data_IF_124119172403
#
_entry.id   IF_124119172403
#
_cell.length_a   1.000
_cell.length_b   1.000
_cell.length_c   1.000
_cell.angle_alpha   90.00
_cell.angle_beta   90.00
_cell.angle_gamma   90.00
#
_symmetry.space_group_name_H-M   'P 1'
#
loop_
_entity.id
_entity.type
_entity.pdbx_description
1 polymer ?
#
# COMPACT_ATOMS: atom_id res chain seq x y z
N UNK A 1 13.49 72.98 -40.53
CA UNK A 1 12.39 71.87 -40.89
C UNK A 1 12.32 70.54 -40.17
N UNK A 2 13.79 69.74 -40.60
CA UNK A 2 14.62 68.57 -40.82
C UNK A 2 15.21 67.83 -39.72
N UNK A 3 15.70 69.30 -38.46
CA UNK A 3 16.03 68.34 -36.75
C UNK A 3 14.47 67.97 -36.14
N UNK A 4 13.36 68.92 -36.59
CA UNK A 4 12.30 68.49 -35.22
C UNK A 4 11.63 67.62 -35.92
N UNK A 5 11.37 66.78 -37.38
CA UNK A 5 10.65 65.97 -37.69
C UNK A 5 11.78 64.94 -36.72
N UNK A 6 13.25 64.74 -37.41
CA UNK A 6 14.37 63.37 -36.58
C UNK A 6 13.85 63.41 -35.27
N UNK A 7 13.97 64.62 -34.81
CA UNK A 7 13.37 64.65 -33.37
C UNK A 7 12.17 63.69 -32.67
N UNK A 8 11.26 64.36 -33.43
CA UNK A 8 10.16 63.25 -33.24
C UNK A 8 10.09 62.10 -33.47
N UNK A 9 10.61 61.36 -34.88
CA UNK A 9 11.05 60.29 -34.89
C UNK A 9 11.83 59.52 -34.17
N UNK A 10 12.75 59.90 -33.26
CA UNK A 10 13.53 59.23 -32.39
C UNK A 10 12.54 58.72 -31.07
N UNK A 11 11.94 60.48 -30.43
CA UNK A 11 11.27 59.51 -29.46
C UNK A 11 10.25 58.96 -29.64
N UNK A 12 9.03 58.72 -30.81
CA UNK A 12 8.88 57.82 -31.16
C UNK A 12 9.23 56.27 -31.02
N UNK A 13 10.43 56.13 -31.97
CA UNK A 13 11.26 55.22 -31.18
C UNK A 13 11.52 54.16 -30.22
N UNK A 14 11.68 55.60 -28.90
CA UNK A 14 12.05 55.20 -27.81
C UNK A 14 11.30 54.70 -27.29
N UNK A 15 9.49 55.89 -27.34
CA UNK A 15 8.38 55.15 -26.81
C UNK A 15 7.63 53.63 -26.67
N UNK A 16 8.33 53.33 -28.69
CA UNK A 16 7.54 52.14 -28.65
C UNK A 16 8.72 50.75 -28.37
N UNK A 17 9.89 51.40 -28.23
CA UNK A 17 10.82 50.26 -27.60
C UNK A 17 10.58 50.04 -26.02
N UNK A 18 10.10 51.11 -25.14
CA UNK A 18 9.85 51.11 -24.13
C UNK A 18 8.74 50.26 -23.75
N UNK A 19 7.77 50.72 -24.65
CA UNK A 19 6.65 49.74 -24.55
C UNK A 19 6.33 48.34 -24.93
N UNK A 20 7.55 48.14 -26.20
CA UNK A 20 7.48 46.28 -26.10
C UNK A 20 8.33 46.19 -25.07
N UNK A 21 9.30 46.96 -24.36
CA UNK A 21 9.92 45.78 -22.98
C UNK A 21 9.07 46.28 -22.01
N UNK A 22 8.38 46.64 -21.82
CA UNK A 22 7.32 46.66 -20.56
C UNK A 22 6.01 45.50 -20.79
N UNK A 23 5.78 45.30 -22.09
CA UNK A 23 4.62 44.18 -22.54
C UNK A 23 6.14 42.61 -22.28
N UNK A 24 7.18 42.32 -22.36
CA UNK A 24 8.00 41.33 -22.59
C UNK A 24 7.92 40.98 -20.77
N UNK A 25 7.67 42.27 -20.01
CA UNK A 25 8.10 42.31 -18.77
C UNK A 25 6.95 41.91 -17.87
N UNK A 26 5.83 42.49 -18.56
CA UNK A 26 4.54 41.76 -18.12
C UNK A 26 3.86 40.34 -18.78
N UNK A 27 4.59 39.96 -19.79
CA UNK A 27 4.71 38.41 -20.18
C UNK A 27 4.88 37.30 -19.41
N UNK A 28 6.36 37.58 -18.82
CA UNK A 28 6.83 37.01 -18.10
C UNK A 28 6.69 36.68 -16.28
N UNK A 29 6.01 38.36 -15.64
CA UNK A 29 5.34 37.70 -14.43
C UNK A 29 4.06 37.08 -15.25
N UNK A 30 3.59 37.49 -15.97
CA UNK A 30 2.09 35.93 -16.33
C UNK A 30 2.49 34.80 -16.26
N UNK A 31 3.36 34.67 -17.24
CA UNK A 31 4.23 33.13 -17.13
C UNK A 31 4.83 32.38 -16.15
N UNK A 32 5.53 33.37 -15.13
CA UNK A 32 5.73 32.82 -13.67
C UNK A 32 4.58 32.73 -12.53
N UNK A 33 3.63 33.67 -13.04
CA UNK A 33 2.75 33.54 -11.90
C UNK A 33 1.94 32.32 -12.29
N UNK A 34 1.55 31.56 -13.56
CA UNK A 34 1.25 30.40 -14.31
C UNK A 34 1.84 29.33 -13.57
N UNK A 35 3.11 29.55 -14.06
CA UNK A 35 3.92 28.63 -13.44
C UNK A 35 3.83 28.20 -12.22
N UNK A 36 3.65 28.97 -11.35
CA UNK A 36 3.60 29.03 -9.35
C UNK A 36 2.75 27.99 -9.00
N UNK A 37 1.45 28.57 -9.75
CA UNK A 37 0.12 28.08 -9.73
C UNK A 37 -0.16 26.64 -10.15
N UNK A 38 0.60 26.18 -11.47
CA UNK A 38 0.63 24.92 -11.80
C UNK A 38 1.36 23.96 -10.74
N UNK A 39 2.36 24.37 -10.22
CA UNK A 39 3.28 23.73 -9.31
C UNK A 39 2.15 23.42 -7.54
N UNK A 40 1.96 24.76 -7.53
CA UNK A 40 0.98 24.53 -6.42
C UNK A 40 -0.36 23.42 -6.77
N UNK A 41 -0.48 23.03 -7.16
CA UNK A 41 -2.20 22.63 -7.92
C UNK A 41 -1.12 20.89 -8.13
N UNK A 42 0.15 20.90 -8.32
CA UNK A 42 0.41 19.80 -8.67
C UNK A 42 1.11 18.95 -7.22
N UNK A 43 1.57 20.46 -6.53
CA UNK A 43 1.86 19.71 -4.99
C UNK A 43 0.73 19.70 -3.99
N UNK A 44 -0.35 20.14 -4.73
CA UNK A 44 -2.08 19.76 -3.56
C UNK A 44 -2.54 18.97 -3.83
N UNK A 45 -2.54 18.49 -5.21
CA UNK A 45 -2.98 16.86 -5.90
C UNK A 45 -1.51 15.98 -5.09
N UNK A 46 -0.96 15.82 -5.39
CA UNK A 46 0.29 14.47 -4.42
C UNK A 46 -0.07 14.76 -3.00
N UNK A 47 -0.05 15.92 -2.42
CA UNK A 47 -0.52 15.75 -1.01
C UNK A 47 -1.81 15.13 -0.66
N UNK A 48 -3.06 15.60 -1.44
CA UNK A 48 -4.38 14.84 -0.82
C UNK A 48 -3.96 13.53 -1.48
N UNK A 49 -3.40 13.22 -2.32
CA UNK A 49 -3.49 11.71 -2.93
C UNK A 49 -2.57 10.72 -1.62
N UNK A 50 -1.67 11.42 -1.14
CA UNK A 50 -0.92 11.21 -0.38
C UNK A 50 -1.96 10.61 1.38
N UNK A 51 -2.69 11.82 1.57
CA UNK A 51 -3.74 11.76 2.85
C UNK A 51 -4.78 10.91 2.66
N UNK A 52 -5.55 10.69 1.28
CA UNK A 52 -6.26 10.30 1.08
C UNK A 52 -5.85 8.58 0.66
N UNK A 53 -4.80 8.07 0.33
CA UNK A 53 -4.37 6.74 0.51
C UNK A 53 -3.62 6.37 1.87
N UNK A 54 -3.53 7.36 2.95
CA UNK A 54 -2.92 7.03 4.28
C UNK A 54 -3.57 5.50 4.48
N UNK A 55 -2.82 4.72 5.25
CA UNK A 55 -2.85 3.67 5.59
C UNK A 55 -2.48 3.58 7.20
N UNK A 56 -2.96 3.56 7.99
CA UNK A 56 -2.28 3.62 9.52
C UNK A 56 -3.23 3.16 10.54
N UNK A 57 -2.50 2.31 10.74
CA UNK A 57 -3.38 0.82 11.64
C UNK A 57 -1.91 -0.12 12.63
N UNK A 58 -2.27 0.30 13.66
CA UNK A 58 -1.59 -0.43 14.45
C UNK A 58 -2.08 -1.98 15.48
N UNK A 59 -1.02 -3.24 15.77
CA UNK A 59 -1.86 -3.81 15.81
C UNK A 59 -1.25 -4.65 16.90
N UNK A 60 -1.28 -5.07 18.03
CA UNK A 60 -0.31 -5.39 18.76
C UNK A 60 1.12 -4.83 19.29
N UNK A 61 0.97 -3.59 18.80
CA UNK A 61 1.96 -2.48 18.46
C UNK A 61 2.93 -2.71 17.71
N UNK A 62 2.52 -3.51 16.39
CA UNK A 62 2.79 -3.49 15.44
C UNK A 62 2.28 -2.31 14.61
N UNK A 63 3.37 -2.15 13.52
CA UNK A 63 2.36 -0.78 13.01
C UNK A 63 2.82 -1.67 11.15
N UNK A 64 1.41 -2.18 10.89
CA UNK A 64 0.84 -2.94 10.09
C UNK A 64 0.82 -1.96 8.44
N UNK A 65 1.64 -2.67 7.26
CA UNK A 65 1.59 -1.94 6.46
C UNK A 65 0.06 -2.86 5.69
N UNK A 66 0.09 -1.68 4.58
CA UNK A 66 -1.62 -2.19 3.38
C UNK A 66 -1.32 -3.51 3.39
N UNK A 67 -0.14 -3.95 2.74
CA UNK A 67 -0.06 -5.20 1.95
C UNK A 67 0.18 -6.44 2.52
N UNK A 68 0.33 -6.14 3.91
CA UNK A 68 0.49 -7.04 5.15
C UNK A 68 -1.62 -7.07 5.42
N UNK A 69 -2.04 -6.17 5.83
CA UNK A 69 -3.28 -6.55 5.97
C UNK A 69 -3.94 -6.84 4.74
N UNK A 70 -3.63 -6.62 3.46
CA UNK A 70 -4.17 -7.00 2.40
C UNK A 70 -4.38 -8.40 2.07
N UNK A 71 -2.78 -8.92 2.53
CA UNK A 71 -2.35 -10.26 2.44
C UNK A 71 -3.13 -11.28 3.43
N UNK A 72 -3.50 -10.45 4.80
CA UNK A 72 -3.81 -11.34 5.63
C UNK A 72 -5.32 -11.52 5.49
N UNK A 73 -6.20 -9.91 5.37
CA UNK A 73 -7.89 -10.33 4.56
C UNK A 73 -7.94 -11.61 3.49
N UNK A 74 -6.80 -11.67 2.66
CA UNK A 74 -7.03 -12.65 2.21
C UNK A 74 -7.24 -14.39 2.48
N UNK A 75 -6.37 -14.12 3.98
CA UNK A 75 -6.18 -15.30 4.30
C UNK A 75 -7.81 -15.83 5.55
N UNK A 76 -8.28 -14.80 5.68
CA UNK A 76 -9.52 -14.95 6.21
C UNK A 76 -10.77 -14.89 5.44
N UNK A 77 -10.74 -14.63 4.14
CA UNK A 77 -12.01 -14.19 3.66
C UNK A 77 -12.50 -15.43 3.27
N UNK A 78 -11.82 -16.24 3.07
CA UNK A 78 -13.16 -17.52 2.54
C UNK A 78 -13.69 -18.33 3.98
N UNK A 79 -12.77 -18.33 5.37
CA UNK A 79 -13.55 -18.88 6.31
C UNK A 79 -14.51 -17.56 7.21
N UNK A 80 -14.04 -16.64 6.64
CA UNK A 80 -15.30 -15.70 7.20
C UNK A 80 -16.84 -15.21 6.37
N UNK A 81 -16.33 -15.99 4.63
CA UNK A 81 -17.68 -16.22 4.07
C UNK A 81 -18.22 -17.23 4.57
N UNK A 82 -17.37 -18.51 4.84
CA UNK A 82 -18.20 -19.82 5.25
C UNK A 82 -19.18 -19.96 7.11
N UNK A 83 -18.65 -18.87 7.92
CA UNK A 83 -18.87 -18.50 9.39
C UNK A 83 -20.43 -17.80 9.05
N UNK A 84 -20.26 -16.67 7.83
CA UNK A 84 -21.38 -15.89 7.46
C UNK A 84 -22.71 -16.28 6.91
N UNK A 85 -22.42 -17.54 6.15
CA UNK A 85 -22.93 -18.17 5.70
C UNK A 85 -23.74 -19.87 6.71
N UNK A 86 -22.87 -20.02 7.58
CA UNK A 86 -23.60 -21.02 8.71
C UNK A 86 -24.01 -20.10 9.66
N UNK A 87 -23.84 -18.95 10.31
CA UNK A 87 -24.58 -18.14 11.07
C UNK A 87 -25.86 -17.20 11.18
N UNK A 88 -26.10 -16.84 9.70
CA UNK A 88 -27.12 -16.18 8.84
C UNK A 88 -27.52 -16.92 7.65
N UNK A 89 -27.64 -18.14 7.31
CA UNK A 89 -28.36 -18.91 6.90
C UNK A 89 -27.78 -17.80 5.06
N UNK A 90 -27.24 -17.71 4.91
CA UNK A 90 -26.56 -16.47 3.87
C UNK A 90 -25.86 -17.43 2.29
N UNK A 91 -26.50 -16.47 1.51
CA UNK A 91 -26.48 -17.15 0.39
C UNK A 91 -25.28 -16.49 -0.22
N UNK A 92 -24.09 -16.75 -1.01
CA UNK A 92 -23.01 -15.67 -1.51
C UNK A 92 -23.59 -15.50 -2.88
N UNK A 93 -23.67 -13.76 -3.03
CA UNK A 93 -24.06 -13.24 -4.18
C UNK A 93 -23.50 -12.57 -4.46
N UNK A 94 -24.09 -11.41 -5.25
CA UNK A 94 -23.66 -9.84 -5.35
C UNK A 94 -23.74 -9.30 -4.45
N UNK A 95 -23.00 -8.39 -3.65
CA UNK A 95 -23.51 -7.49 -2.84
C UNK A 95 -23.56 -8.29 -0.96
N UNK A 96 -22.60 -9.48 -1.33
CA UNK A 96 -22.84 -10.25 -0.16
C UNK A 96 -21.61 -9.31 1.38
N UNK A 97 -21.06 -8.73 0.86
CA UNK A 97 -20.05 -8.13 1.94
C UNK A 97 -20.94 -6.63 2.30
N UNK A 98 -21.70 -6.07 1.68
CA UNK A 98 -22.39 -4.83 1.65
C UNK A 98 -23.93 -5.40 2.50
N UNK A 99 -24.52 -6.11 2.48
CA UNK A 99 -25.26 -7.03 3.62
C UNK A 99 -24.91 -7.34 5.08
N UNK A 100 -25.83 -6.42 6.08
CA UNK A 100 -25.94 -6.46 7.12
C UNK A 100 -26.06 -7.89 8.01
N UNK A 101 -25.75 -8.31 8.96
CA UNK A 101 -25.90 -9.98 9.31
C UNK A 101 -25.52 -9.30 11.16
N UNK A 102 -26.64 -9.54 11.32
CA UNK A 102 -26.91 -8.89 13.21
C UNK A 102 -26.57 -7.62 13.22
N UNK A 103 -27.21 -6.77 12.48
CA UNK A 103 -26.42 -4.90 12.39
C UNK A 103 -24.90 -4.54 11.73
N UNK A 104 -24.18 -5.40 11.00
CA UNK A 104 -22.81 -4.97 10.80
C UNK A 104 -22.62 -6.09 9.44
N UNK A 105 -22.09 -5.13 8.66
CA UNK A 105 -21.60 -5.27 7.23
C UNK A 105 -21.07 -5.94 7.21
N UNK A 106 -20.96 -7.36 5.98
CA UNK A 106 -20.31 -8.36 5.90
C UNK A 106 -18.72 -7.82 6.15
N UNK A 107 -18.28 -6.94 5.11
CA UNK A 107 -16.91 -6.15 5.38
C UNK A 107 -16.41 -5.99 6.51
N UNK A 108 -17.31 -5.39 7.85
CA UNK A 108 -17.00 -5.29 9.27
C UNK A 108 -16.85 -6.25 9.64
N UNK A 109 -17.14 -7.47 9.83
CA UNK A 109 -17.02 -8.99 9.81
C UNK A 109 -15.59 -9.24 9.13
N UNK A 110 -15.30 -9.37 8.19
CA UNK A 110 -14.06 -8.96 7.13
C UNK A 110 -12.75 -8.63 8.08
N UNK A 111 -13.41 -7.08 8.35
CA UNK A 111 -12.49 -6.40 9.04
C UNK A 111 -12.14 -6.77 10.53
N UNK A 112 -12.99 -6.94 11.27
CA UNK A 112 -12.95 -7.76 12.74
C UNK A 112 -11.76 -8.97 12.33
N UNK A 113 -12.05 -10.11 11.76
CA UNK A 113 -12.06 -11.30 11.61
C UNK A 113 -10.29 -10.88 11.10
N UNK A 114 -10.27 -10.21 10.05
CA UNK A 114 -8.68 -9.97 9.86
C UNK A 114 -7.84 -9.03 10.82
N UNK A 115 -8.26 -8.22 11.94
CA UNK A 115 -7.47 -7.94 12.87
C UNK A 115 -7.35 -8.96 14.29
N UNK A 116 -7.65 -9.26 14.21
CA UNK A 116 -8.02 -11.07 15.07
C UNK A 116 -6.75 -11.60 14.50
N UNK A 117 -6.72 -12.18 13.31
CA UNK A 117 -5.70 -12.61 12.40
C UNK A 117 -4.41 -12.41 12.67
N UNK A 118 -4.47 -11.07 12.39
CA UNK A 118 -3.34 -10.12 12.55
C UNK A 118 -2.66 -10.21 13.79
N UNK A 119 -3.25 -9.93 15.11
CA UNK A 119 -3.29 -10.20 16.33
C UNK A 119 -2.19 -11.43 16.27
N UNK A 120 -3.19 -12.70 16.06
CA UNK A 120 -2.36 -14.07 16.37
C UNK A 120 -0.92 -14.17 15.79
N UNK A 121 -0.99 -13.68 14.45
CA UNK A 121 0.07 -14.20 13.59
C UNK A 121 1.21 -13.50 14.59
N UNK A 122 1.12 -11.96 14.83
CA UNK A 122 2.51 -11.16 15.40
C UNK A 122 2.38 -11.82 16.64
N UNK A 123 1.60 -12.20 17.46
CA UNK A 123 1.60 -12.94 18.80
C UNK A 123 2.49 -14.52 18.77
N UNK A 124 2.45 -15.36 17.64
CA UNK A 124 3.12 -16.31 17.12
C UNK A 124 4.15 -16.20 16.60
N UNK A 125 4.69 -14.85 15.90
CA UNK A 125 6.14 -14.23 15.28
C UNK A 125 6.94 -13.55 16.30
N UNK A 126 5.98 -13.34 17.52
CA UNK A 126 6.88 -12.48 18.67
C UNK A 126 7.57 -13.47 19.44
N UNK A 127 6.88 -14.52 20.08
CA UNK A 127 6.82 -16.01 20.46
C UNK A 127 8.15 -16.35 19.97
N UNK A 128 8.32 -16.73 18.55
CA UNK A 128 9.18 -17.46 17.84
C UNK A 128 10.61 -16.81 17.92
N UNK A 129 10.48 -15.21 17.76
CA UNK A 129 11.78 -14.59 17.70
C UNK A 129 12.19 -14.55 19.53
N UNK A 130 11.55 -14.68 20.05
CA UNK A 130 11.86 -15.04 21.67
C UNK A 130 12.35 -16.02 22.13
N UNK A 131 11.97 -16.93 21.45
CA UNK A 131 12.51 -18.18 21.39
C UNK A 131 13.87 -18.56 20.78
N UNK A 132 13.74 -17.68 19.89
CA UNK A 132 15.28 -17.50 18.97
C UNK A 132 14.99 -18.59 17.51
N UNK A 133 13.62 -18.83 17.11
CA UNK A 133 13.35 -19.75 15.86
C UNK A 133 13.56 -18.93 15.12
N UNK A 134 13.23 -17.53 14.81
CA UNK A 134 13.46 -16.36 14.20
C UNK A 134 14.14 -15.24 14.18
N UNK A 135 15.11 -14.64 13.61
CA UNK A 135 15.59 -14.01 13.60
C UNK A 135 14.94 -12.17 14.17
N UNK A 136 13.87 -12.25 13.11
CA UNK A 136 12.89 -11.27 12.84
C UNK A 136 11.50 -11.12 12.86
N UNK A 137 10.94 -11.15 13.75
CA UNK A 137 9.18 -11.05 13.65
C UNK A 137 8.09 -10.30 12.87
N UNK A 138 9.23 -9.28 11.98
CA UNK A 138 8.67 -8.72 10.85
C UNK A 138 7.50 -8.73 10.32
N UNK A 139 6.81 -8.59 9.23
CA UNK A 139 5.73 -8.77 7.84
C UNK A 139 7.05 -8.92 7.06
N UNK A 140 8.14 -8.17 6.75
CA UNK A 140 9.21 -7.64 5.85
C UNK A 140 10.15 -9.09 5.82
N UNK A 141 10.15 -9.96 6.86
CA UNK A 141 11.27 -10.53 7.60
C UNK A 141 10.70 -12.20 6.66
N UNK A 142 9.27 -11.90 7.19
CA UNK A 142 8.45 -13.05 6.90
C UNK A 142 8.31 -13.11 5.38
N UNK A 143 8.13 -11.75 4.73
CA UNK A 143 8.09 -11.95 2.75
C UNK A 143 9.06 -12.82 2.59
N UNK A 144 10.73 -12.31 3.14
CA UNK A 144 11.44 -12.90 2.75
C UNK A 144 11.99 -14.02 2.93
N UNK A 145 11.84 -14.77 4.04
CA UNK A 145 11.54 -16.26 4.58
C UNK A 145 10.65 -16.95 3.27
N UNK A 146 9.73 -16.39 2.93
CA UNK A 146 8.76 -17.47 2.05
C UNK A 146 9.29 -17.20 0.81
N UNK A 147 10.20 -16.31 0.28
CA UNK A 147 10.83 -16.29 -1.35
C UNK A 147 12.18 -17.11 -1.18
N UNK A 148 12.80 -17.24 -0.45
CA UNK A 148 13.92 -17.82 0.10
C UNK A 148 13.90 -19.53 0.31
N UNK A 149 12.22 -19.94 0.50
CA UNK A 149 11.88 -21.05 0.58
C UNK A 149 11.43 -21.46 -0.92
N UNK A 150 11.18 -20.34 -1.72
CA UNK A 150 10.21 -20.50 -2.91
C UNK A 150 11.52 -20.97 -3.67
N UNK A 151 12.58 -20.53 -2.99
CA UNK A 151 13.73 -20.38 -4.38
C UNK A 151 14.58 -21.64 -4.01
N UNK A 152 14.72 -22.30 -2.65
CA UNK A 152 15.27 -23.47 -2.19
C UNK A 152 14.59 -24.58 -2.92
N UNK A 153 13.59 -24.34 -3.24
CA UNK A 153 12.11 -25.65 -3.82
C UNK A 153 12.87 -25.52 -5.25
N UNK A 154 12.67 -24.14 -5.78
CA UNK A 154 13.11 -24.15 -7.36
C UNK A 154 14.37 -24.54 -7.55
N UNK A 155 15.14 -24.38 -6.76
CA UNK A 155 16.78 -24.94 -7.02
C UNK A 155 16.76 -26.58 -6.85
N UNK A 156 15.97 -27.43 -6.09
CA UNK A 156 15.96 -28.39 -5.84
C UNK A 156 15.18 -29.00 -6.86
N UNK A 157 13.92 -28.41 -7.51
CA UNK A 157 13.36 -29.27 -8.81
C UNK A 157 14.10 -29.30 -10.08
N UNK A 158 14.95 -28.15 -10.05
CA UNK A 158 16.46 -27.91 -11.06
C UNK A 158 16.81 -28.96 -11.20
N UNK A 159 17.54 -29.56 -10.09
CA UNK A 159 18.65 -30.37 -9.88
C UNK A 159 18.04 -31.86 -10.02
N UNK A 160 16.54 -32.22 -10.20
CA UNK A 160 15.96 -33.35 -10.45
C UNK A 160 15.94 -33.99 -9.03
N UNK A 161 16.41 -33.41 -7.52
CA UNK A 161 15.64 -33.86 -6.30
C UNK A 161 13.92 -33.90 -5.82
N UNK A 162 13.96 -34.35 -5.22
CA UNK A 162 12.84 -34.75 -4.79
C UNK A 162 12.38 -33.63 -3.55
N UNK A 163 10.84 -33.16 -3.75
CA UNK A 163 10.08 -31.93 -3.02
C UNK A 163 9.52 -32.33 -2.41
N UNK A 164 9.13 -32.92 -1.30
CA UNK A 164 7.54 -33.12 -1.00
C UNK A 164 7.17 -31.57 -0.31
N UNK A 165 5.90 -32.44 -0.24
CA UNK A 165 4.35 -31.28 -0.57
C UNK A 165 4.72 -30.66 -1.60
N UNK A 166 4.42 -28.94 -1.90
CA UNK A 166 4.17 -28.32 -2.92
C UNK A 166 4.98 -28.03 -3.69
N UNK A 167 5.59 -27.92 -4.63
CA UNK A 167 6.58 -26.98 -5.34
C UNK A 167 6.70 -25.98 -5.46
N UNK A 168 6.13 -24.73 -4.82
CA UNK A 168 5.91 -22.98 -4.81
C UNK A 168 4.92 -22.87 -3.59
N UNK A 169 4.89 -22.34 -2.93
CA UNK A 169 3.98 -21.65 -1.55
C UNK A 169 3.52 -20.44 -2.20
N UNK A 170 1.97 -20.25 -2.32
CA UNK A 170 1.72 -18.76 -2.55
C UNK A 170 1.92 -18.21 -1.01
N UNK A 171 1.81 -16.76 -0.81
CA UNK A 171 2.31 -16.17 0.67
C UNK A 171 1.40 -17.27 1.25
N UNK A 172 -0.05 -17.09 1.16
CA UNK A 172 -1.29 -17.37 2.07
C UNK A 172 -0.78 -18.53 2.79
N UNK A 173 -0.23 -19.44 1.73
CA UNK A 173 0.06 -20.59 2.13
C UNK A 173 1.55 -21.39 2.76
N UNK A 174 2.20 -20.37 2.51
CA UNK A 174 3.43 -20.28 3.07
C UNK A 174 3.65 -19.67 4.67
N UNK A 175 2.04 -18.59 4.90
CA UNK A 175 1.96 -18.32 6.31
C UNK A 175 1.51 -19.64 7.02
N UNK A 176 0.42 -19.86 6.40
CA UNK A 176 -0.37 -21.09 7.04
C UNK A 176 1.08 -22.18 7.57
N UNK A 177 1.60 -22.70 6.83
CA UNK A 177 2.48 -23.50 6.89
C UNK A 177 3.63 -22.94 7.99
N UNK A 178 4.38 -21.79 7.99
CA UNK A 178 5.23 -21.63 9.05
C UNK A 178 4.31 -21.49 10.78
N UNK A 179 3.31 -20.43 10.90
CA UNK A 179 2.45 -20.25 11.84
C UNK A 179 2.28 -21.65 12.07
N UNK A 180 1.47 -22.79 11.66
CA UNK A 180 1.24 -23.91 11.94
C UNK A 180 2.59 -24.71 12.46
N UNK A 181 3.57 -24.60 12.30
CA UNK A 181 4.58 -25.35 11.99
C UNK A 181 5.59 -24.57 13.73
N UNK A 182 5.68 -23.40 13.84
CA UNK A 182 5.18 -22.72 15.16
C UNK A 182 4.42 -23.11 16.01
N UNK A 183 3.66 -22.86 15.84
CA UNK A 183 2.30 -23.31 16.66
C UNK A 183 2.85 -24.52 17.49
N UNK A 184 2.88 -26.09 16.51
CA UNK A 184 2.87 -27.29 16.97
C UNK A 184 4.27 -27.46 17.42
N UNK A 185 5.23 -26.89 17.45
CA UNK A 185 6.81 -26.76 18.43
C UNK A 185 6.48 -26.64 19.96
N UNK A 186 5.41 -24.92 19.94
CA UNK A 186 5.26 -24.53 21.41
C UNK A 186 4.24 -25.40 22.10
N UNK A 187 3.38 -25.90 21.27
CA UNK A 187 2.26 -26.79 21.98
C UNK A 187 2.86 -28.15 22.37
N UNK A 188 4.10 -28.55 21.85
CA UNK A 188 4.22 -30.22 22.31
C UNK A 188 5.24 -29.78 23.19
N UNK A 189 5.73 -28.82 23.45
CA UNK A 189 6.93 -29.06 24.75
C UNK A 189 6.49 -28.93 25.69
N UNK A 190 4.95 -29.30 26.15
CA UNK A 190 4.71 -29.72 27.58
C UNK A 190 4.65 -30.83 28.06
#
# INVERSE_FOLDING_TARGET
MDKLVRRQNKISEQEGMRSMKNRKKQFLKIGIAVLVIAVAGIVAGVVRYRIDNRFDLTVGGHTISKDEYVNCMKSVEYDTKMQIQQDYDAVYEDGFWEKKYDGKYGYEILTENTVEQLKYVHAVYDLAKECGDVSDSSYKALEKRWKDENAKRSEKVEKGEVVYGLKEYTFQLYLQYEVSTLKEKYCNND
#
